data_IF_348554271687
#
_entry.id   IF_348554271687
#
_cell.length_a   1.000
_cell.length_b   1.000
_cell.length_c   1.000
_cell.angle_alpha   90.00
_cell.angle_beta   90.00
_cell.angle_gamma   90.00
#
_symmetry.space_group_name_H-M   'P 1'
#
loop_
_entity.id
_entity.type
_entity.pdbx_description
1 polymer ?
#
# COMPACT_ATOMS: atom_id res chain seq x y z
N UNK A 1 -11.92 10.67 13.76
CA UNK A 1 -12.99 10.91 12.95
C UNK A 1 -13.00 11.61 11.43
N UNK A 2 -12.12 12.48 11.80
CA UNK A 2 -12.23 13.10 10.32
C UNK A 2 -11.34 12.20 9.21
N UNK A 3 -10.51 11.33 9.39
CA UNK A 3 -9.93 10.74 8.30
C UNK A 3 -10.76 9.75 7.65
N UNK A 4 -11.79 9.30 8.51
CA UNK A 4 -12.72 8.08 7.87
C UNK A 4 -13.91 8.67 7.26
N UNK A 5 -14.66 10.19 7.78
CA UNK A 5 -14.59 10.77 6.76
C UNK A 5 -14.50 11.50 5.21
N UNK A 6 -13.16 11.72 5.56
CA UNK A 6 -11.93 12.15 3.95
C UNK A 6 -12.19 11.06 3.13
N UNK A 7 -12.31 9.33 3.53
CA UNK A 7 -11.91 8.55 2.72
C UNK A 7 -13.40 8.00 2.41
N UNK A 8 -14.19 8.44 2.97
CA UNK A 8 -15.81 8.20 2.06
C UNK A 8 -15.97 9.12 1.62
N UNK A 9 -15.83 10.00 1.52
CA UNK A 9 -16.11 11.62 0.41
C UNK A 9 -15.12 11.54 -0.83
N UNK A 10 -13.69 11.29 -0.60
CA UNK A 10 -13.30 10.70 -1.79
C UNK A 10 -14.19 9.21 -2.69
N UNK A 11 -14.25 8.47 -1.52
CA UNK A 11 -14.61 6.84 -2.83
C UNK A 11 -16.09 7.76 -3.23
N UNK A 12 -17.09 8.45 -2.30
CA UNK A 12 -18.55 9.05 -3.34
C UNK A 12 -18.11 9.85 -4.66
N UNK A 13 -17.19 10.91 -4.28
CA UNK A 13 -16.61 11.37 -5.79
C UNK A 13 -16.44 10.45 -6.99
N UNK A 14 -15.33 9.62 -6.91
CA UNK A 14 -15.01 8.58 -7.72
C UNK A 14 -16.16 7.73 -8.48
N UNK A 15 -17.33 7.72 -7.72
CA UNK A 15 -18.61 6.88 -8.10
C UNK A 15 -19.53 7.26 -9.15
N UNK A 16 -19.22 8.14 -10.00
CA UNK A 16 -20.33 9.01 -10.87
C UNK A 16 -19.69 8.44 -12.56
N UNK A 17 -19.76 7.28 -12.54
CA UNK A 17 -19.52 6.79 -13.24
C UNK A 17 -20.77 6.50 -14.22
N UNK A 18 -20.79 7.06 -15.54
CA UNK A 18 -21.42 7.28 -16.56
C UNK A 18 -22.12 6.17 -16.95
N UNK A 19 -23.58 5.43 -16.89
CA UNK A 19 -23.62 4.20 -17.10
C UNK A 19 -23.93 4.57 -18.81
N UNK A 20 -23.03 4.55 -19.60
CA UNK A 20 -23.16 4.14 -20.97
C UNK A 20 -23.65 2.97 -21.06
N UNK A 21 -24.55 2.79 -21.60
CA UNK A 21 -25.51 1.27 -22.55
C UNK A 21 -23.98 0.80 -23.01
N UNK A 22 -23.66 -0.68 -22.66
CA UNK A 22 -22.79 -1.23 -22.97
C UNK A 22 -22.95 -2.26 -24.29
N UNK A 23 -22.54 -1.65 -25.28
CA UNK A 23 -23.05 -2.46 -26.75
C UNK A 23 -22.23 -3.63 -26.52
N UNK A 24 -23.47 -4.37 -27.18
CA UNK A 24 -23.57 -5.72 -26.92
C UNK A 24 -23.11 -5.90 -28.48
N UNK A 25 -21.82 -6.57 -28.52
CA UNK A 25 -21.32 -6.54 -29.93
C UNK A 25 -21.56 -7.68 -31.00
N UNK A 26 -22.01 -7.21 -31.99
CA UNK A 26 -23.00 -7.92 -32.85
C UNK A 26 -24.80 -8.16 -32.92
N UNK A 27 -24.93 -7.58 -31.83
CA UNK A 27 -26.77 -7.40 -31.42
C UNK A 27 -27.29 -6.68 -32.60
N UNK A 28 -26.10 -5.24 -33.63
CA UNK A 28 -27.10 -4.85 -34.43
C UNK A 28 -27.22 -5.72 -35.24
N UNK A 29 -26.53 -7.07 -35.64
CA UNK A 29 -26.23 -7.79 -36.79
C UNK A 29 -27.77 -8.96 -36.52
N UNK A 30 -27.40 -8.95 -35.07
CA UNK A 30 -28.81 -10.24 -35.28
C UNK A 30 -30.39 -9.58 -34.94
N UNK A 31 -30.28 -8.87 -34.57
CA UNK A 31 -31.82 -7.87 -34.49
C UNK A 31 -32.06 -7.56 -35.95
N UNK A 32 -31.47 -7.16 -37.08
CA UNK A 32 -31.66 -7.24 -38.43
C UNK A 32 -32.35 -8.26 -39.17
N UNK A 33 -32.02 -9.22 -39.12
CA UNK A 33 -32.12 -10.64 -39.52
C UNK A 33 -33.96 -10.90 -39.28
N UNK A 34 -34.42 -10.84 -40.26
CA UNK A 34 -35.90 -11.49 -40.46
C UNK A 34 -36.04 -12.78 -40.56
N UNK A 35 -35.55 -13.56 -40.71
CA UNK A 35 -35.96 -14.76 -40.56
C UNK A 35 -35.79 -15.58 -38.89
N UNK A 36 -36.33 -16.40 -38.57
CA UNK A 36 -36.80 -16.44 -36.83
C UNK A 36 -35.11 -17.47 -36.88
N UNK A 37 -35.03 -18.81 -37.32
CA UNK A 37 -34.38 -19.10 -37.37
C UNK A 37 -32.84 -18.80 -37.21
N UNK A 38 -32.33 -17.83 -38.10
CA UNK A 38 -31.26 -17.43 -37.83
C UNK A 38 -31.03 -16.17 -37.20
N UNK A 39 -32.30 -15.63 -36.95
CA UNK A 39 -32.17 -14.73 -35.18
C UNK A 39 -31.50 -15.10 -34.22
N UNK A 40 -32.65 -16.30 -33.98
CA UNK A 40 -32.14 -17.39 -33.14
C UNK A 40 -30.93 -17.88 -32.52
N UNK A 41 -30.36 -18.48 -33.87
CA UNK A 41 -28.87 -18.81 -33.43
C UNK A 41 -27.38 -17.50 -33.33
N UNK A 42 -28.25 -16.57 -34.56
CA UNK A 42 -26.82 -15.30 -34.53
C UNK A 42 -27.23 -14.86 -32.87
N UNK A 43 -28.74 -14.94 -32.03
CA UNK A 43 -28.56 -14.14 -30.40
C UNK A 43 -27.76 -15.03 -29.46
N UNK A 44 -28.19 -16.89 -29.74
CA UNK A 44 -27.30 -17.81 -29.36
C UNK A 44 -25.72 -17.63 -29.31
N UNK A 45 -25.45 -17.56 -30.41
CA UNK A 45 -23.75 -16.99 -30.74
C UNK A 45 -23.85 -16.43 -29.70
N UNK A 46 -24.04 -14.96 -29.75
CA UNK A 46 -23.59 -13.64 -28.83
C UNK A 46 -23.45 -14.04 -27.64
N UNK A 47 -24.50 -14.61 -27.32
CA UNK A 47 -24.97 -14.95 -25.54
C UNK A 47 -23.57 -16.25 -25.30
N UNK A 48 -23.37 -17.04 -25.88
CA UNK A 48 -22.15 -17.91 -26.04
C UNK A 48 -20.85 -16.89 -25.83
N UNK A 49 -20.71 -16.11 -26.64
CA UNK A 49 -19.47 -14.93 -27.21
C UNK A 49 -19.39 -14.18 -25.54
N UNK A 50 -20.38 -13.84 -25.07
CA UNK A 50 -20.84 -12.63 -23.97
C UNK A 50 -20.44 -13.40 -22.46
N UNK A 51 -21.01 -14.64 -22.36
CA UNK A 51 -20.95 -15.64 -21.24
C UNK A 51 -19.18 -15.91 -21.50
N UNK A 52 -18.44 -16.00 -22.24
CA UNK A 52 -16.87 -16.63 -22.21
C UNK A 52 -16.41 -15.62 -21.68
N UNK A 53 -16.25 -14.26 -22.40
CA UNK A 53 -15.92 -13.07 -22.31
C UNK A 53 -16.18 -12.38 -21.09
N UNK A 54 -17.50 -12.21 -20.04
CA UNK A 54 -17.86 -12.47 -18.74
C UNK A 54 -16.51 -13.71 -18.16
N UNK A 55 -16.88 -14.22 -18.24
CA UNK A 55 -15.79 -15.47 -17.36
C UNK A 55 -14.59 -15.16 -17.35
N UNK A 56 -14.12 -14.93 -18.59
CA UNK A 56 -12.92 -14.42 -18.33
C UNK A 56 -12.51 -12.83 -17.88
N UNK A 57 -13.13 -12.30 -17.98
CA UNK A 57 -13.05 -10.67 -17.30
C UNK A 57 -13.37 -11.06 -15.59
N UNK A 58 -14.05 -11.62 -15.29
CA UNK A 58 -14.01 -11.87 -14.05
C UNK A 58 -12.67 -12.94 -13.33
N UNK A 59 -12.17 -13.79 -14.11
CA UNK A 59 -11.39 -14.58 -13.83
C UNK A 59 -9.57 -13.58 -14.14
N UNK A 60 -9.53 -12.68 -15.22
CA UNK A 60 -9.00 -11.73 -15.00
C UNK A 60 -8.69 -10.64 -13.64
N UNK A 61 -9.78 -10.49 -13.34
CA UNK A 61 -9.60 -9.48 -12.38
C UNK A 61 -9.74 -10.46 -11.26
N UNK A 62 -9.76 -11.74 -10.79
CA UNK A 62 -9.98 -12.00 -9.57
C UNK A 62 -8.22 -12.20 -9.26
N UNK A 63 -7.52 -13.13 -10.49
CA UNK A 63 -6.63 -12.88 -10.80
C UNK A 63 -5.28 -11.63 -10.43
N UNK A 64 -6.26 -10.58 -10.59
CA UNK A 64 -5.40 -9.09 -10.03
C UNK A 64 -5.63 -9.10 -9.12
N UNK A 65 -6.70 -9.26 -8.34
CA UNK A 65 -7.24 -9.20 -6.76
C UNK A 65 -6.05 -10.08 -6.37
N UNK A 66 -6.19 -11.20 -6.03
CA UNK A 66 -5.33 -12.12 -5.68
C UNK A 66 -3.82 -11.42 -5.36
N UNK A 67 -3.25 -11.19 -6.86
CA UNK A 67 -1.82 -10.73 -6.91
C UNK A 67 -1.70 -9.31 -6.16
N UNK A 68 -2.77 -8.30 -6.08
CA UNK A 68 -2.44 -7.30 -4.75
C UNK A 68 -2.79 -7.81 -3.49
N UNK A 69 -3.06 -8.59 -3.16
CA UNK A 69 -3.82 -9.22 -1.67
C UNK A 69 -2.21 -9.71 -1.52
N UNK A 70 -1.37 -10.07 -2.37
CA UNK A 70 -0.15 -11.08 -1.84
C UNK A 70 1.00 -9.94 -1.37
N UNK A 71 0.91 -8.65 -2.52
CA UNK A 71 1.48 -7.37 -1.77
C UNK A 71 1.33 -6.68 -1.44
N UNK A 72 -0.07 -6.85 -0.96
CA UNK A 72 -0.58 -5.87 1.09
C UNK A 72 0.29 -6.82 1.63
N UNK A 73 0.24 -8.31 1.99
CA UNK A 73 0.79 -9.01 2.77
C UNK A 73 2.38 -8.69 3.01
N UNK A 74 2.99 -8.59 1.58
CA UNK A 74 4.66 -8.26 1.76
C UNK A 74 4.55 -6.92 2.06
N UNK A 75 4.49 -5.45 1.63
CA UNK A 75 3.82 -4.69 2.55
C UNK A 75 3.98 -4.53 4.07
N UNK A 76 2.99 -4.87 4.32
CA UNK A 76 2.67 -5.31 5.54
C UNK A 76 3.99 -6.05 6.61
N UNK A 77 4.47 -7.01 5.94
CA UNK A 77 5.19 -7.42 6.90
C UNK A 77 6.58 -6.41 6.56
N UNK A 78 6.91 -5.80 5.48
CA UNK A 78 8.05 -4.83 5.73
C UNK A 78 7.94 -3.54 6.36
N UNK A 79 6.75 -3.18 6.66
CA UNK A 79 6.37 -1.81 7.15
C UNK A 79 6.57 -2.54 8.68
N UNK A 80 6.48 -3.94 9.28
CA UNK A 80 6.47 -4.07 10.49
C UNK A 80 7.85 -4.67 10.81
N UNK A 81 8.93 -4.91 9.75
CA UNK A 81 10.08 -4.90 9.97
C UNK A 81 10.94 -3.65 10.25
N UNK A 82 10.01 -2.91 9.45
CA UNK A 82 11.18 -1.33 9.64
C UNK A 82 10.24 -0.42 10.90
N UNK A 83 9.56 -0.63 11.27
CA UNK A 83 8.79 0.13 12.78
C UNK A 83 9.58 -0.88 13.52
N UNK A 84 9.95 -1.85 13.78
CA UNK A 84 11.30 -2.76 14.14
C UNK A 84 12.20 -1.87 14.97
N UNK A 85 12.62 -1.70 13.45
CA UNK A 85 14.23 -1.19 13.24
C UNK A 85 14.06 0.41 13.93
N UNK A 86 13.15 1.07 13.81
CA UNK A 86 12.82 2.33 14.50
C UNK A 86 12.41 2.33 15.59
N UNK A 87 11.47 1.49 16.30
CA UNK A 87 11.64 1.52 18.07
C UNK A 87 13.49 1.07 18.55
N UNK A 88 13.81 -0.34 17.86
CA UNK A 88 15.35 -0.42 17.97
C UNK A 88 16.12 1.17 17.84
N UNK A 89 16.59 1.58 17.33
CA UNK A 89 16.97 2.56 16.98
C UNK A 89 16.56 3.88 17.95
N UNK A 90 15.55 3.92 18.25
CA UNK A 90 14.74 4.85 19.06
C UNK A 90 15.74 4.57 20.65
N UNK A 91 15.37 3.15 21.03
CA UNK A 91 15.96 2.48 22.28
C UNK A 91 17.28 2.67 22.34
N UNK A 92 18.46 2.62 21.34
CA UNK A 92 19.49 2.33 21.24
C UNK A 92 19.72 4.24 21.43
N UNK A 93 19.75 5.06 21.00
CA UNK A 93 19.81 6.35 20.87
C UNK A 93 19.41 6.87 22.84
N UNK A 94 18.42 6.45 23.04
CA UNK A 94 17.84 7.00 24.88
C UNK A 94 18.80 6.00 25.84
N UNK A 95 19.25 4.95 25.31
CA UNK A 95 20.62 4.56 26.16
C UNK A 95 21.94 5.33 26.02
N UNK A 96 21.81 5.63 24.56
CA UNK A 96 23.06 6.79 24.53
C UNK A 96 23.30 7.82 25.22
N UNK A 97 21.93 8.49 24.89
CA UNK A 97 21.44 9.77 25.88
C UNK A 97 21.93 9.99 27.33
N UNK A 98 21.45 8.86 27.72
CA UNK A 98 21.32 8.69 29.58
C UNK A 98 23.17 8.08 30.07
N UNK A 99 23.59 7.44 29.20
CA UNK A 99 25.02 7.22 29.55
C UNK A 99 25.91 8.58 29.26
N UNK A 100 25.89 8.95 28.25
CA UNK A 100 26.56 10.83 28.27
C UNK A 100 25.68 11.28 29.19
N UNK A 101 24.80 11.57 30.14
CA UNK A 101 24.15 12.35 31.03
C UNK A 101 25.12 11.84 32.19
N UNK A 102 25.28 10.31 32.36
CA UNK A 102 25.93 10.10 33.42
C UNK A 102 27.37 9.73 33.60
N UNK A 103 28.24 10.40 32.02
CA UNK A 103 29.44 10.54 32.08
C UNK A 103 30.10 12.07 32.45
N UNK A 104 29.10 13.18 31.90
CA UNK A 104 28.95 14.69 32.05
C UNK A 104 29.03 14.58 33.93
N UNK A 105 28.41 13.77 34.70
CA UNK A 105 28.84 13.82 36.11
C UNK A 105 29.89 13.49 37.13
N UNK A 106 31.14 13.11 36.27
CA UNK A 106 32.58 12.61 37.08
C UNK A 106 33.19 14.07 36.81
N UNK A 107 33.26 14.87 38.26
CA UNK A 107 34.16 16.07 37.91
C UNK A 107 35.71 15.86 37.36
N UNK A 108 36.29 16.74 36.12
CA UNK A 108 37.87 16.62 36.49
C UNK A 108 38.80 16.16 37.34
N UNK A 109 39.24 15.19 37.70
CA UNK A 109 40.17 14.84 38.61
C UNK A 109 41.28 16.19 38.88
N UNK A 110 41.19 16.41 39.90
CA UNK A 110 42.14 17.64 40.25
C UNK A 110 43.58 17.08 40.12
N UNK A 111 44.56 17.38 38.49
CA UNK A 111 45.82 17.46 38.95
C UNK A 111 46.05 18.63 39.91
N UNK A 112 46.44 17.83 40.88
CA UNK A 112 47.01 18.16 42.25
C UNK A 112 48.67 18.71 41.36
N UNK A 113 48.98 20.14 41.60
CA UNK A 113 50.34 20.53 42.02
C UNK A 113 50.70 20.84 43.49
N UNK A 114 51.70 20.25 43.32
CA UNK A 114 52.76 20.93 44.71
C UNK A 114 54.12 21.09 44.58
N UNK A 115 53.90 22.51 44.12
CA UNK A 115 55.56 23.61 44.78
C UNK A 115 56.35 22.81 44.48
N UNK A 116 57.82 23.77 43.79
CA UNK A 116 58.71 24.42 44.37
C UNK A 116 60.22 23.52 44.76
N UNK A 117 61.03 23.80 44.22
CA UNK A 117 62.34 23.50 44.92
C UNK A 117 62.83 24.70 44.02
N UNK A 118 63.83 25.52 45.05
CA UNK A 118 64.90 26.91 44.34
C UNK A 118 66.66 25.94 44.21
N UNK A 119 66.63 26.51 43.86
CA UNK A 119 68.34 26.26 43.64
C UNK A 119 68.96 26.80 42.51
N UNK A 120 69.40 28.08 42.93
CA UNK A 120 70.61 29.14 42.02
C UNK A 120 71.98 28.55 42.00
N UNK A 121 72.50 29.17 40.76
CA UNK A 121 73.17 29.62 40.53
C UNK A 121 73.33 30.99 39.11
#
# INVERSE_FOLDING_TARGET
>A
MMIASLMMLVSSALAFNKVNAQDVPGIEICTVEKTWERRTSCLQSNVDFLQKTITKLVTDHQQKLDAANRQIEYLKGASATLQKRVDDLLAAQKKMDEDLKKKADVPPAKDAAPAAKEGGK
#
